data_IF_305825954261
#
_entry.id   IF_305825954261
#
_cell.length_a   1.000
_cell.length_b   1.000
_cell.length_c   1.000
_cell.angle_alpha   90.00
_cell.angle_beta   90.00
_cell.angle_gamma   90.00
#
_symmetry.space_group_name_H-M   'P 1'
#
loop_
_entity.id
_entity.type
_entity.pdbx_description
1 polymer ?
#
# COMPACT_ATOMS: atom_id res chain seq x y z
N UNK A 1 6.54 -17.69 -1.95
CA UNK A 1 7.38 -17.32 -2.66
C UNK A 1 8.59 -16.53 -1.79
N UNK A 2 9.47 -15.89 -2.64
CA UNK A 2 10.63 -15.40 -1.61
C UNK A 2 10.23 -13.75 -1.76
N UNK A 3 10.45 -12.87 -1.06
CA UNK A 3 10.36 -11.60 -0.99
C UNK A 3 11.08 -10.63 -2.56
N UNK A 4 11.93 -11.32 -2.88
CA UNK A 4 12.38 -10.75 -4.10
C UNK A 4 12.12 -10.76 -5.31
N UNK A 5 11.45 -12.41 -5.11
CA UNK A 5 10.52 -12.82 -6.30
C UNK A 5 9.28 -12.29 -6.58
N UNK A 6 8.75 -11.85 -5.19
CA UNK A 6 7.48 -11.11 -5.57
C UNK A 6 7.45 -9.92 -5.81
N UNK A 7 8.92 -8.98 -5.64
CA UNK A 7 9.07 -7.69 -6.06
C UNK A 7 9.36 -7.60 -7.46
N UNK A 8 10.05 -8.62 -8.20
CA UNK A 8 10.17 -8.60 -9.65
C UNK A 8 9.22 -8.79 -10.38
N UNK A 9 7.79 -9.81 -9.91
CA UNK A 9 7.55 -10.25 -10.18
C UNK A 9 5.93 -9.24 -10.39
N UNK A 10 6.02 -8.14 -9.71
CA UNK A 10 4.78 -6.93 -9.77
C UNK A 10 5.82 -5.69 -10.90
N UNK A 11 6.44 -5.72 -10.71
CA UNK A 11 7.41 -4.82 -11.73
C UNK A 11 7.08 -5.44 -13.30
N UNK A 12 7.51 -6.61 -13.84
CA UNK A 12 7.27 -7.47 -14.35
C UNK A 12 5.60 -7.87 -15.24
N UNK A 13 4.82 -8.02 -14.19
CA UNK A 13 3.14 -7.55 -14.30
C UNK A 13 3.02 -6.07 -15.21
N UNK A 14 3.46 -5.05 -14.38
CA UNK A 14 2.89 -3.79 -15.01
C UNK A 14 3.58 -3.73 -16.43
N UNK A 15 5.04 -3.81 -15.76
CA UNK A 15 5.85 -3.45 -17.50
C UNK A 15 5.14 -4.20 -18.61
N UNK A 16 4.30 -5.33 -18.36
CA UNK A 16 3.59 -6.19 -19.51
C UNK A 16 2.21 -5.70 -19.79
N UNK A 17 2.00 -4.70 -19.04
CA UNK A 17 0.28 -3.76 -19.06
C UNK A 17 0.93 -2.36 -19.93
N UNK A 18 2.48 -2.04 -20.20
CA UNK A 18 2.90 -0.67 -20.67
C UNK A 18 3.69 0.17 -19.75
N UNK A 19 3.96 -0.20 -18.54
CA UNK A 19 4.11 0.72 -17.52
C UNK A 19 5.86 0.83 -17.76
N UNK A 20 6.15 2.10 -17.44
CA UNK A 20 7.74 2.12 -17.31
C UNK A 20 8.11 2.03 -16.23
N UNK A 21 9.06 1.17 -15.83
CA UNK A 21 10.21 0.78 -14.58
C UNK A 21 11.05 1.85 -14.32
N UNK A 22 10.53 2.32 -12.99
CA UNK A 22 11.24 3.76 -12.63
C UNK A 22 12.22 2.95 -11.24
N UNK A 23 12.72 3.50 -11.07
CA UNK A 23 14.07 3.21 -9.99
C UNK A 23 13.71 3.75 -8.54
N UNK A 24 13.39 2.93 -7.78
CA UNK A 24 13.13 3.82 -6.07
C UNK A 24 14.70 4.90 -6.20
N UNK A 25 13.19 6.07 -5.66
CA UNK A 25 14.07 7.69 -5.48
C UNK A 25 14.61 7.32 -4.08
N UNK A 26 15.87 8.26 -3.51
CA UNK A 26 15.95 8.22 -2.49
C UNK A 26 15.39 8.43 -1.12
N UNK A 27 15.90 8.38 -0.18
CA UNK A 27 14.99 8.52 0.91
C UNK A 27 14.52 9.84 1.61
N UNK A 28 15.66 10.83 0.97
CA UNK A 28 15.74 12.10 1.24
C UNK A 28 15.44 12.60 0.24
N UNK A 29 13.90 13.77 0.20
CA UNK A 29 13.53 14.54 -0.66
C UNK A 29 14.30 15.28 -1.14
N UNK A 30 14.49 15.60 -2.40
CA UNK A 30 15.32 16.61 -2.76
C UNK A 30 14.64 18.26 -3.30
N UNK A 31 13.90 18.07 -3.57
CA UNK A 31 12.72 19.40 -4.05
C UNK A 31 11.25 19.48 -2.80
N UNK A 32 11.60 18.92 -1.89
CA UNK A 32 10.10 18.92 -0.95
C UNK A 32 10.86 19.23 0.56
N UNK A 33 10.31 20.62 1.32
CA UNK A 33 10.86 21.01 2.28
C UNK A 33 9.92 20.75 3.36
N UNK A 34 8.84 20.34 2.83
CA UNK A 34 7.56 19.67 3.96
C UNK A 34 7.61 18.30 4.71
N UNK A 35 8.48 17.69 3.76
CA UNK A 35 8.66 15.94 3.89
C UNK A 35 10.32 15.62 4.17
N UNK A 36 9.91 15.24 5.69
CA UNK A 36 11.17 14.28 6.20
C UNK A 36 11.82 13.54 5.52
N UNK A 37 10.69 12.61 5.11
CA UNK A 37 11.53 11.17 4.30
C UNK A 37 10.03 10.60 3.17
N UNK A 38 11.05 10.00 2.11
CA UNK A 38 9.81 9.82 1.15
C UNK A 38 9.04 8.28 1.64
N UNK A 39 7.58 8.89 2.11
CA UNK A 39 6.47 7.89 2.92
C UNK A 39 6.05 6.85 2.18
N UNK A 40 6.04 6.94 0.77
CA UNK A 40 5.03 6.77 -0.30
C UNK A 40 5.86 6.51 -1.56
N UNK A 41 5.18 5.78 -2.69
CA UNK A 41 5.72 5.32 -3.54
C UNK A 41 5.58 6.53 -5.15
N UNK A 42 4.56 7.02 -4.60
CA UNK A 42 3.86 9.00 -5.53
C UNK A 42 4.60 9.70 -4.91
N UNK A 43 5.95 9.56 -3.89
CA UNK A 43 6.00 11.32 -3.42
C UNK A 43 7.28 11.51 -4.95
N UNK A 44 8.03 10.60 -5.66
CA UNK A 44 8.71 11.12 -6.33
C UNK A 44 7.92 11.72 -7.74
N UNK A 45 6.50 11.17 -7.59
CA UNK A 45 6.06 11.84 -8.66
C UNK A 45 4.84 12.44 -8.30
N UNK A 46 5.07 13.49 -7.19
CA UNK A 46 4.48 14.54 -6.93
C UNK A 46 4.26 15.71 -8.03
N UNK A 47 4.77 16.11 -8.37
CA UNK A 47 4.86 17.24 -9.65
C UNK A 47 4.43 16.90 -11.02
N UNK A 48 4.32 15.07 -11.37
CA UNK A 48 3.64 15.21 -12.65
C UNK A 48 2.39 14.40 -12.22
N UNK A 49 1.90 14.34 -10.94
CA UNK A 49 0.34 14.46 -10.44
C UNK A 49 -0.43 15.70 -10.43
N UNK A 50 0.39 16.26 -10.02
CA UNK A 50 -0.24 18.03 -10.51
C UNK A 50 0.11 18.57 -11.76
N UNK A 51 0.17 18.03 -13.19
CA UNK A 51 1.02 18.34 -13.98
C UNK A 51 1.77 19.24 -14.13
N UNK A 52 3.01 19.64 -12.86
CA UNK A 52 3.65 20.77 -13.00
C UNK A 52 5.01 20.25 -14.06
N UNK A 53 5.54 18.91 -13.85
CA UNK A 53 6.42 18.12 -14.37
C UNK A 53 5.49 16.95 -15.24
N UNK A 54 6.43 16.83 -16.75
CA UNK A 54 5.46 16.16 -17.34
C UNK A 54 7.07 14.94 -17.55
N UNK A 55 6.57 13.68 -18.00
CA UNK A 55 7.47 12.83 -18.47
C UNK A 55 7.12 12.08 -19.50
N UNK A 56 8.15 10.86 -20.66
CA UNK A 56 7.93 10.68 -21.27
C UNK A 56 6.99 9.46 -21.51
N UNK A 57 6.70 9.42 -20.51
CA UNK A 57 5.47 8.32 -20.45
C UNK A 57 4.21 8.73 -19.77
N UNK A 58 3.02 7.95 -19.43
CA UNK A 58 1.95 8.04 -18.81
C UNK A 58 1.41 7.03 -17.96
N UNK A 59 2.71 6.22 -17.73
CA UNK A 59 2.33 5.18 -16.74
C UNK A 59 3.51 4.73 -16.53
N UNK A 60 3.52 4.50 -14.80
CA UNK A 60 4.83 3.89 -14.05
C UNK A 60 4.42 3.04 -13.27
N UNK A 61 5.73 2.12 -12.98
CA UNK A 61 6.01 1.31 -11.52
C UNK A 61 7.03 1.24 -10.97
N UNK A 62 6.99 1.57 -9.43
CA UNK A 62 8.06 1.16 -8.93
C UNK A 62 8.54 0.36 -7.37
N UNK A 63 9.19 0.02 -7.06
CA UNK A 63 9.06 -0.38 -5.73
C UNK A 63 10.12 0.58 -4.67
N UNK A 64 9.01 1.08 -4.32
CA UNK A 64 9.64 2.30 -3.37
C UNK A 64 10.19 2.45 -2.42
N UNK A 65 11.81 2.61 -1.72
CA UNK A 65 11.52 2.44 -0.48
C UNK A 65 11.34 3.32 0.50
N UNK A 66 10.61 2.84 1.39
CA UNK A 66 9.75 4.49 2.26
C UNK A 66 10.36 3.91 3.64
N UNK A 67 10.09 5.48 4.46
CA UNK A 67 10.27 5.79 6.10
C UNK A 67 9.01 6.63 6.37
N UNK A 68 8.64 5.53 7.74
CA UNK A 68 7.33 6.53 8.41
C UNK A 68 7.93 6.74 9.43
N UNK A 69 8.57 7.37 9.69
CA UNK A 69 9.64 7.59 11.08
C UNK A 69 9.28 9.38 11.92
N UNK A 70 8.16 10.24 11.42
CA UNK A 70 8.59 11.32 11.23
C UNK A 70 7.02 12.03 10.46
N UNK A 71 6.64 13.24 10.87
CA UNK A 71 5.12 13.88 9.84
C UNK A 71 4.04 13.29 10.79
N UNK A 72 2.98 13.36 9.36
CA UNK A 72 1.94 13.10 9.25
C UNK A 72 1.77 11.52 9.20
N UNK A 73 2.50 10.91 9.01
CA UNK A 73 2.61 9.31 8.47
C UNK A 73 4.27 8.71 9.59
N UNK A 74 3.55 8.55 10.77
CA UNK A 74 4.91 8.08 12.07
C UNK A 74 4.12 7.24 12.55
N UNK A 75 4.91 5.83 12.19
CA UNK A 75 4.82 4.55 12.50
C UNK A 75 5.65 3.91 13.45
N UNK A 76 6.22 5.06 14.39
CA UNK A 76 7.29 4.46 14.94
C UNK A 76 7.04 3.85 16.39
N UNK A 77 6.10 4.57 16.81
CA UNK A 77 5.72 3.56 18.16
C UNK A 77 4.59 2.51 17.93
N UNK A 78 4.68 1.85 17.10
CA UNK A 78 3.64 0.84 16.16
C UNK A 78 4.98 -0.33 16.18
N UNK A 79 6.13 0.10 15.75
CA UNK A 79 7.38 -0.87 15.54
C UNK A 79 7.51 -1.96 16.85
N UNK A 80 7.28 -3.23 16.60
CA UNK A 80 7.94 -4.45 17.35
C UNK A 80 6.56 -4.59 18.08
N UNK A 81 5.52 -3.76 18.15
CA UNK A 81 4.40 -3.95 18.66
C UNK A 81 3.67 -4.97 18.20
N UNK A 82 3.08 -4.67 16.80
CA UNK A 82 2.31 -5.01 16.12
C UNK A 82 2.94 -5.74 15.42
N UNK A 83 2.40 -6.59 14.14
CA UNK A 83 2.48 -7.63 13.31
C UNK A 83 3.23 -6.86 12.06
N UNK A 84 2.55 -5.55 11.37
CA UNK A 84 2.53 -4.97 10.54
C UNK A 84 3.01 -3.67 9.95
N UNK A 85 3.42 -2.92 10.99
CA UNK A 85 4.28 -1.79 10.78
C UNK A 85 5.57 -1.94 10.82
N UNK A 86 6.31 -0.73 10.05
CA UNK A 86 7.76 -1.30 10.05
C UNK A 86 7.91 0.64 10.21
N UNK A 87 9.43 1.12 11.00
CA UNK A 87 10.09 2.35 10.15
C UNK A 87 10.38 2.44 8.16
N UNK A 88 10.88 1.54 8.11
CA UNK A 88 11.28 1.36 6.74
C UNK A 88 10.60 0.29 6.05
N UNK A 89 9.61 0.61 5.21
CA UNK A 89 9.60 -1.16 3.95
C UNK A 89 9.59 -0.55 2.48
N UNK A 90 8.83 -1.14 2.04
CA UNK A 90 9.09 -1.28 0.39
C UNK A 90 7.54 -1.12 0.14
N UNK A 91 7.60 -0.21 -0.71
CA UNK A 91 6.30 -0.05 -1.29
C UNK A 91 6.13 -0.34 -2.71
N UNK A 92 5.39 -1.59 -3.06
CA UNK A 92 4.96 -1.78 -4.79
C UNK A 92 3.99 -0.89 -5.07
N UNK A 93 4.50 0.05 -6.02
CA UNK A 93 3.12 1.03 -6.71
C UNK A 93 3.43 0.78 -8.36
N UNK A 94 2.03 1.24 -8.73
CA UNK A 94 1.82 1.51 -10.14
C UNK A 94 0.77 2.47 -10.18
N UNK A 95 1.24 3.69 -11.71
CA UNK A 95 1.07 4.87 -11.68
C UNK A 95 0.51 5.34 -12.98
N UNK A 96 -0.72 6.21 -12.97
CA UNK A 96 -1.25 6.61 -13.98
C UNK A 96 -1.17 8.18 -14.15
N UNK A 97 -0.64 8.44 -15.20
CA UNK A 97 -0.73 10.08 -14.99
C UNK A 97 -1.66 10.88 -16.23
N UNK A 98 -2.95 10.58 -15.74
CA UNK A 98 -3.89 11.12 -17.08
C UNK A 98 -4.14 10.15 -17.90
N UNK A 99 -4.34 8.95 -17.84
CA UNK A 99 -4.23 7.46 -18.81
C UNK A 99 -5.03 6.69 -18.85
N UNK A 100 -5.12 5.92 -17.64
CA UNK A 100 -6.22 5.28 -17.11
C UNK A 100 -6.59 5.66 -15.80
N UNK A 101 -7.96 5.21 -15.66
CA UNK A 101 -8.45 5.23 -13.87
C UNK A 101 -8.77 4.14 -13.55
N UNK A 102 -10.07 4.27 -12.74
CA UNK A 102 -10.70 3.15 -11.68
C UNK A 102 -10.59 1.88 -12.29
N UNK A 103 -11.11 1.91 -12.93
CA UNK A 103 -11.93 0.76 -13.96
C UNK A 103 -10.40 0.05 -13.99
N UNK A 104 -9.50 0.32 -15.01
CA UNK A 104 -8.41 -0.42 -15.39
C UNK A 104 -7.37 -0.38 -13.88
N UNK A 105 -7.36 0.42 -12.92
CA UNK A 105 -6.51 0.19 -11.79
C UNK A 105 -7.39 -0.96 -11.03
N UNK A 106 -8.62 -1.30 -10.18
CA UNK A 106 -8.99 -2.06 -10.22
C UNK A 106 -8.65 -3.57 -10.71
N UNK A 107 -8.91 -3.52 -12.30
CA UNK A 107 -8.57 -4.69 -13.08
C UNK A 107 -7.41 -5.13 -12.64
N UNK A 108 -6.73 -4.26 -12.68
CA UNK A 108 -5.17 -4.54 -12.96
C UNK A 108 -4.50 -5.41 -11.30
N UNK A 109 -5.17 -4.84 -9.95
CA UNK A 109 -5.11 -4.78 -9.13
C UNK A 109 -5.34 -6.12 -8.74
N UNK A 110 -6.57 -6.69 -9.08
CA UNK A 110 -7.33 -8.14 -9.09
C UNK A 110 -6.88 -8.96 -9.74
N UNK A 111 -6.67 -8.70 -11.23
CA UNK A 111 -5.63 -9.66 -11.83
C UNK A 111 -4.46 -10.01 -11.62
N UNK A 112 -3.14 -9.06 -10.66
CA UNK A 112 -2.57 -9.31 -10.01
C UNK A 112 -2.54 -10.37 -8.71
N UNK A 113 -3.26 -10.14 -8.00
CA UNK A 113 -3.29 -10.64 -6.57
C UNK A 113 -4.47 -12.69 -7.06
N UNK A 114 -5.19 -12.15 -8.08
CA UNK A 114 -5.77 -13.59 -7.80
C UNK A 114 -5.05 -14.44 -9.24
N UNK A 115 -5.23 -14.03 -10.19
CA UNK A 115 -4.01 -14.80 -11.31
C UNK A 115 -3.21 -14.62 -11.45
N UNK A 116 -1.95 -13.36 -11.10
CA UNK A 116 -0.32 -13.47 -11.01
C UNK A 116 -0.18 -14.16 -9.64
N UNK A 117 -0.90 -13.96 -8.69
CA UNK A 117 -0.31 -14.36 -7.21
C UNK A 117 -1.32 -15.71 -7.13
N UNK A 118 -2.14 -16.04 -7.52
CA UNK A 118 -3.30 -17.05 -6.90
C UNK A 118 -3.66 -17.25 -5.94
N UNK A 119 -3.99 -15.70 -5.66
CA UNK A 119 -4.07 -15.86 -4.01
C UNK A 119 -6.23 -16.35 -3.77
N UNK A 120 -6.46 -16.69 -2.89
CA UNK A 120 -7.76 -17.16 -2.93
C UNK A 120 -8.58 -15.88 -2.81
N UNK A 121 -10.07 -15.87 -3.63
CA UNK A 121 -10.45 -14.90 -3.27
C UNK A 121 -11.72 -14.40 -2.39
N UNK A 122 -12.10 -15.94 -1.71
CA UNK A 122 -12.41 -16.02 -0.76
C UNK A 122 -12.06 -15.34 0.68
N UNK A 123 -11.01 -15.38 0.18
CA UNK A 123 -10.05 -14.68 1.43
C UNK A 123 -9.72 -12.69 1.25
N UNK A 124 -9.84 -12.58 0.32
CA UNK A 124 -10.25 -11.05 -0.22
C UNK A 124 -11.60 -10.39 0.51
N UNK A 125 -11.09 -9.19 0.82
CA UNK A 125 -12.01 -8.15 1.08
C UNK A 125 -11.60 -6.63 1.01
N UNK A 126 -12.92 -6.31 0.00
CA UNK A 126 -12.42 -4.83 -0.08
C UNK A 126 -13.11 -3.52 0.33
N UNK A 127 -12.43 -2.26 0.30
CA UNK A 127 -13.07 -0.98 1.22
C UNK A 127 -13.12 -0.34 -0.07
N UNK A 128 -13.99 0.82 0.27
CA UNK A 128 -14.21 1.59 -0.86
C UNK A 128 -14.88 2.95 -0.08
N UNK A 129 -14.53 4.16 -0.38
CA UNK A 129 -15.23 5.61 -0.13
C UNK A 129 -16.48 5.49 -0.14
N UNK A 130 -17.36 6.00 0.98
CA UNK A 130 -18.67 5.52 0.73
C UNK A 130 -19.61 6.41 -0.07
N UNK A 131 -18.96 7.66 -0.36
CA UNK A 131 -19.25 8.74 -1.81
C UNK A 131 -19.06 7.89 -3.07
N UNK A 132 -18.09 7.07 -3.39
CA UNK A 132 -17.54 7.15 -4.43
C UNK A 132 -18.43 5.06 -5.33
N UNK A 133 -19.37 5.53 -5.61
CA UNK A 133 -20.60 4.31 -6.05
C UNK A 133 -19.55 4.12 -7.27
N UNK A 134 -18.93 4.58 -8.32
CA UNK A 134 -18.37 3.85 -9.25
C UNK A 134 -17.37 3.06 -9.14
N UNK A 135 -16.43 3.09 -7.91
CA UNK A 135 -15.67 1.91 -7.14
C UNK A 135 -16.52 1.09 -6.84
N UNK A 136 -17.32 1.26 -6.11
CA UNK A 136 -18.34 -0.16 -6.15
C UNK A 136 -18.81 -0.57 -7.05
N UNK A 137 -19.16 -0.20 -8.18
CA UNK A 137 -20.12 -0.53 -9.20
C UNK A 137 -18.92 -1.37 -9.93
N UNK A 138 -18.03 -0.70 -10.23
CA UNK A 138 -16.57 -1.36 -11.01
C UNK A 138 -16.17 -3.30 -10.48
N UNK A 139 -16.11 -2.97 -9.09
CA UNK A 139 -16.24 -4.18 -8.33
C UNK A 139 -17.15 -5.06 -8.33
N UNK A 140 -18.47 -4.67 -8.20
CA UNK A 140 -19.72 -5.52 -8.25
C UNK A 140 -19.94 -6.28 -9.94
N UNK A 141 -19.96 -5.02 -10.82
CA UNK A 141 -20.74 -5.43 -11.84
C UNK A 141 -19.42 -5.95 -12.81
N UNK A 142 -18.43 -5.58 -12.73
CA UNK A 142 -17.55 -5.91 -13.68
C UNK A 142 -16.20 -7.05 -13.56
N UNK A 143 -16.09 -6.39 -12.13
CA UNK A 143 -15.01 -7.94 -11.05
C UNK A 143 -16.45 -9.33 -10.60
N UNK A 144 -17.02 -8.95 -10.29
CA UNK A 144 -17.98 -9.92 -9.72
C UNK A 144 -17.58 -9.72 -8.66
N UNK A 145 -16.74 -8.87 -7.72
CA UNK A 145 -16.88 -9.17 -6.29
C UNK A 145 -18.14 -9.33 -5.69
N UNK A 146 -18.07 -9.60 -4.30
CA UNK A 146 -19.35 -10.06 -3.80
C UNK A 146 -19.80 -9.11 -2.86
N UNK A 147 -20.83 -7.72 -2.82
CA UNK A 147 -21.16 -6.41 -1.94
C UNK A 147 -21.59 -7.07 -0.67
N UNK A 148 -21.32 -8.12 -0.38
CA UNK A 148 -21.59 -8.08 1.60
C UNK A 148 -19.85 -8.32 2.10
N UNK A 149 -18.90 -8.22 1.02
CA UNK A 149 -17.62 -8.47 1.55
C UNK A 149 -17.01 -7.13 0.47
N UNK A 150 -17.38 -5.65 0.51
CA UNK A 150 -17.42 -4.46 0.97
C UNK A 150 -17.67 -3.89 1.51
N UNK A 151 -16.75 -3.20 2.06
CA UNK A 151 -17.10 -2.04 3.43
C UNK A 151 -17.08 -0.84 2.71
N UNK A 152 -18.05 -0.07 3.02
CA UNK A 152 -18.14 1.65 2.48
C UNK A 152 -17.97 2.24 3.54
N UNK A 153 -16.52 3.31 3.83
CA UNK A 153 -15.85 4.13 4.72
C UNK A 153 -15.99 4.99 4.27
N UNK A 154 -16.06 5.90 5.36
CA UNK A 154 -15.67 7.37 5.68
C UNK A 154 -14.54 8.27 5.05
N UNK A 155 -14.30 9.61 5.00
CA UNK A 155 -12.72 10.11 4.79
C UNK A 155 -11.88 9.68 5.38
N UNK A 156 -12.24 9.31 6.47
CA UNK A 156 -10.94 9.01 7.43
C UNK A 156 -10.08 7.52 6.80
N UNK A 157 -10.86 6.49 6.34
CA UNK A 157 -10.06 5.22 5.78
C UNK A 157 -9.95 5.58 4.20
N UNK A 158 -11.07 5.71 3.75
CA UNK A 158 -11.04 5.52 1.97
C UNK A 158 -10.95 7.20 1.29
N UNK A 159 -10.32 8.09 2.17
CA UNK A 159 -9.81 9.67 0.96
C UNK A 159 -8.70 10.06 1.14
N UNK A 160 -7.79 9.31 0.45
CA UNK A 160 -6.39 9.65 0.54
C UNK A 160 -5.81 10.63 0.35
N UNK A 161 -4.80 11.83 0.89
CA UNK A 161 -3.98 12.97 0.91
C UNK A 161 -2.76 12.52 1.69
N UNK A 162 -1.43 12.97 0.58
CA UNK A 162 -0.46 13.19 0.90
C UNK A 162 0.32 14.23 2.15
N UNK A 163 -0.77 14.88 2.45
CA UNK A 163 0.07 15.61 3.10
C UNK A 163 -1.34 16.72 3.76
N UNK A 164 -1.19 18.38 3.98
CA UNK A 164 -1.93 18.81 4.02
C UNK A 164 -2.63 19.88 3.36
N UNK A 165 -1.59 19.66 2.44
CA UNK A 165 -2.48 20.28 0.55
C UNK A 165 -1.77 19.04 -0.53
N UNK A 166 -1.77 19.24 -1.71
CA UNK A 166 -1.81 18.72 -2.63
C UNK A 166 -2.86 17.44 -3.43
N UNK A 167 -2.05 16.60 -4.18
CA UNK A 167 -2.90 15.67 -4.98
C UNK A 167 -3.86 14.88 -4.14
N UNK A 168 -4.91 14.16 -3.95
CA UNK A 168 -6.10 13.42 -3.20
C UNK A 168 -6.99 13.04 -3.92
N UNK A 169 -7.71 11.87 -3.43
CA UNK A 169 -8.88 11.51 -3.46
C UNK A 169 -9.41 10.48 -2.97
N UNK A 170 -10.38 10.21 -3.25
CA UNK A 170 -10.89 8.52 -2.94
C UNK A 170 -10.28 7.54 -3.20
N UNK A 171 -10.08 6.33 -2.56
CA UNK A 171 -9.38 5.30 -2.41
C UNK A 171 -10.68 3.58 -2.22
N UNK A 172 -9.99 3.20 -2.55
CA UNK A 172 -10.36 1.54 -2.64
C UNK A 172 -8.83 0.62 -2.21
N UNK A 173 -9.84 -0.09 -0.92
CA UNK A 173 -8.19 -0.79 -0.32
C UNK A 173 -9.02 -2.39 -0.66
N UNK A 174 -7.61 -3.02 -0.65
CA UNK A 174 -7.72 -4.52 -0.93
C UNK A 174 -7.09 -5.24 0.56
N UNK A 175 -7.73 -5.73 0.77
CA UNK A 175 -7.51 -6.98 2.51
C UNK A 175 -7.41 -8.25 2.20
N UNK A 176 -6.88 -8.65 3.29
CA UNK A 176 -6.48 -10.18 3.21
C UNK A 176 -6.86 -10.43 4.38
N UNK A 177 -7.98 -11.75 4.88
CA UNK A 177 -8.13 -12.19 5.87
C UNK A 177 -7.65 -13.47 5.92
N UNK A 178 -6.09 -13.22 7.09
CA UNK A 178 -5.54 -14.27 7.74
C UNK A 178 -6.45 -15.48 8.47
N UNK A 179 -7.46 -15.49 9.07
CA UNK A 179 -8.51 -16.40 9.18
C UNK A 179 -8.94 -16.06 10.63
N UNK A 180 -10.13 -17.03 11.27
CA UNK A 180 -10.71 -16.47 12.38
C UNK A 180 -10.15 -17.30 13.63
N UNK A 181 -9.05 -17.73 13.58
CA UNK A 181 -7.70 -17.69 14.83
C UNK A 181 -7.15 -16.71 15.50
N UNK A 182 -7.78 -15.65 14.23
CA UNK A 182 -6.80 -14.32 14.65
C UNK A 182 -7.82 -13.31 15.06
N UNK A 183 -7.34 -12.83 16.03
CA UNK A 183 -8.85 -11.34 16.24
C UNK A 183 -8.98 -10.08 15.35
N UNK A 184 -9.87 -9.31 14.99
CA UNK A 184 -10.21 -8.65 14.20
C UNK A 184 -11.28 -8.54 13.44
N UNK A 185 -11.75 -7.74 12.90
CA UNK A 185 -13.32 -7.31 11.94
C UNK A 185 -12.77 -7.38 11.11
N UNK A 186 -13.96 -6.74 9.44
CA UNK A 186 -12.96 -6.38 8.38
C UNK A 186 -13.35 -5.15 8.66
N UNK A 187 -12.31 -4.35 7.48
CA UNK A 187 -12.62 -2.62 7.56
C UNK A 187 -14.06 -1.99 7.87
N UNK A 188 -14.23 -0.66 8.86
CA UNK A 188 -15.33 -0.03 9.32
C UNK A 188 -16.23 -0.91 10.13
N UNK A 189 -15.76 -2.04 10.52
CA UNK A 189 -16.26 -2.75 11.65
C UNK A 189 -15.41 -2.40 13.21
N UNK A 190 -16.18 -2.15 14.78
CA UNK A 190 -15.89 -1.88 15.71
C UNK A 190 -14.32 -2.71 16.06
N UNK A 191 -13.89 -3.83 15.36
CA UNK A 191 -12.78 -4.53 16.11
C UNK A 191 -11.93 -4.53 14.80
N UNK A 192 -11.38 -3.78 13.72
CA UNK A 192 -11.13 -3.56 12.37
C UNK A 192 -9.83 -3.10 13.06
N UNK A 193 -9.36 -2.92 14.01
CA UNK A 193 -7.98 -2.75 14.47
C UNK A 193 -7.24 -3.67 14.75
N UNK A 194 -7.84 -4.82 14.44
CA UNK A 194 -6.92 -6.10 15.25
C UNK A 194 -5.80 -7.01 13.72
N UNK A 195 -5.34 -7.90 13.56
CA UNK A 195 -5.08 -8.49 12.87
C UNK A 195 -4.96 -9.43 11.97
N UNK A 196 -6.73 -9.75 12.01
CA UNK A 196 -7.37 -10.65 10.85
C UNK A 196 -7.41 -10.43 9.31
N UNK A 197 -7.60 -9.07 9.46
CA UNK A 197 -7.95 -8.53 7.99
C UNK A 197 -7.04 -7.41 7.85
N UNK A 198 -5.44 -7.57 6.88
CA UNK A 198 -4.71 -6.98 6.75
C UNK A 198 -4.52 -6.41 5.48
N UNK A 199 -4.86 -5.16 5.33
CA UNK A 199 -4.64 -4.19 4.18
C UNK A 199 -3.50 -4.28 3.29
N UNK A 200 -3.69 -5.06 2.34
CA UNK A 200 -2.48 -5.27 1.59
C UNK A 200 -2.47 -3.84 0.30
N UNK A 201 -3.19 -3.69 -0.30
CA UNK A 201 -2.89 -2.82 -1.36
C UNK A 201 -4.00 -1.82 -1.49
N UNK A 202 -3.83 -0.57 -1.83
CA UNK A 202 -4.47 0.64 -1.54
C UNK A 202 -4.35 1.24 -2.57
N UNK A 203 -5.64 1.23 -3.66
CA UNK A 203 -5.65 2.06 -4.81
C UNK A 203 -6.18 3.03 -4.50
N UNK A 204 -5.46 4.84 -4.96
CA UNK A 204 -6.30 5.98 -4.85
C UNK A 204 -6.28 6.55 -6.52
N UNK A 205 -7.74 7.01 -5.82
CA UNK A 205 -8.37 7.82 -7.80
C UNK A 205 -7.52 9.57 -7.26
N UNK A 206 -7.12 9.85 -7.80
CA UNK A 206 -6.32 10.89 -7.37
C UNK A 206 -6.86 11.91 -8.42
N UNK A 207 -7.61 12.63 -8.15
CA UNK A 207 -8.85 13.51 -9.32
C UNK A 207 -8.73 14.68 -8.43
N UNK A 208 -8.38 15.01 -6.90
CA UNK A 208 -8.15 16.42 -6.38
C UNK A 208 -7.01 17.24 -6.37
N UNK A 209 -6.62 18.38 -6.27
CA UNK A 209 -5.13 19.00 -5.56
C UNK A 209 -5.97 19.85 -4.36
N UNK A 210 -5.83 19.30 -2.86
CA UNK A 210 -6.25 20.04 -2.20
C UNK A 210 -5.45 21.16 -1.41
N UNK A 211 -6.16 22.59 -1.62
CA UNK A 211 -5.39 23.99 -1.62
C UNK A 211 -5.65 23.98 0.01
N UNK A 212 -4.70 25.25 0.37
CA UNK A 212 -4.12 25.54 1.53
C UNK A 212 -5.63 25.99 2.60
N UNK A 213 -6.45 26.50 2.29
CA UNK A 213 -8.10 26.69 2.59
C UNK A 213 -8.90 25.62 2.58
N UNK A 214 -8.15 24.32 2.40
CA UNK A 214 -9.10 23.70 1.99
C UNK A 214 -10.07 22.87 1.23
N UNK A 215 -10.31 23.96 0.26
CA UNK A 215 -11.01 23.52 -1.20
C UNK A 215 -9.90 22.21 -2.27
N UNK A 216 -10.81 21.60 -2.54
CA UNK A 216 -10.74 20.53 -3.36
C UNK A 216 -10.94 20.75 -4.94
N UNK A 217 -9.83 21.28 -5.27
CA UNK A 217 -9.47 21.66 -7.06
C UNK A 217 -9.47 20.26 -7.80
N UNK A 218 -10.31 20.31 -8.68
CA UNK A 218 -10.29 19.18 -9.84
C UNK A 218 -8.77 19.45 -10.65
N UNK A 219 -8.22 17.95 -10.35
CA UNK A 219 -7.20 18.26 -11.32
C UNK A 219 -7.80 18.08 -12.86
N UNK A 220 -6.54 18.76 -13.71
CA UNK A 220 -6.86 18.64 -15.09
C UNK A 220 -7.21 17.13 -16.33
N UNK A 221 -6.30 16.58 -15.40
CA UNK A 221 -6.87 15.02 -15.56
C UNK A 221 -6.62 14.24 -14.46
N UNK A 222 -7.46 12.97 -14.15
CA UNK A 222 -7.86 12.10 -13.29
C UNK A 222 -6.26 11.31 -13.24
N UNK A 223 -5.15 10.66 -12.18
CA UNK A 223 -4.84 9.85 -12.24
C UNK A 223 -4.95 8.59 -11.44
N UNK A 224 -4.21 7.66 -11.18
CA UNK A 224 -3.89 6.41 -10.40
C UNK A 224 -2.68 6.60 -9.78
N UNK A 225 -2.95 6.48 -8.40
CA UNK A 225 -1.75 6.40 -7.75
C UNK A 225 -2.18 4.93 -6.56
N UNK A 226 -1.00 4.04 -6.32
CA UNK A 226 -1.28 2.88 -5.88
C UNK A 226 -0.42 2.62 -5.27
N UNK A 227 -0.32 1.85 -3.43
CA UNK A 227 0.43 1.23 -2.85
C UNK A 227 0.28 0.27 -1.82
N UNK A 228 0.82 -1.07 -2.55
CA UNK A 228 1.35 -2.08 -1.68
C UNK A 228 1.82 -2.68 -0.88
N UNK A 229 2.51 -2.59 0.59
CA UNK A 229 3.61 -3.08 1.10
C UNK A 229 4.09 -4.40 0.69
N UNK A 230 5.33 -4.55 0.63
CA UNK A 230 6.01 -5.72 0.16
C UNK A 230 5.73 -6.44 1.39
N UNK A 231 6.36 -6.32 2.53
CA UNK A 231 6.66 -7.07 3.61
C UNK A 231 5.12 -7.75 4.11
N UNK A 232 3.95 -6.75 3.89
CA UNK A 232 2.53 -7.56 3.97
C UNK A 232 2.40 -8.72 3.16
N UNK A 233 2.27 -8.10 1.57
CA UNK A 233 1.95 -8.97 0.81
C UNK A 233 3.01 -10.32 1.19
N UNK A 234 4.32 -10.09 1.14
CA UNK A 234 5.24 -11.53 1.26
C UNK A 234 4.72 -12.09 2.50
N UNK A 235 3.93 -11.65 3.70
CA UNK A 235 3.68 -12.63 4.80
C UNK A 235 2.42 -13.09 4.16
N UNK A 236 1.50 -12.71 3.28
CA UNK A 236 0.51 -13.88 3.00
C UNK A 236 1.16 -14.86 2.20
N UNK A 237 1.78 -14.22 1.04
CA UNK A 237 2.43 -15.58 -0.10
C UNK A 237 3.35 -16.42 0.75
N UNK A 238 3.53 -16.40 1.94
CA UNK A 238 4.64 -17.18 2.85
C UNK A 238 4.11 -17.74 3.61
N UNK A 239 2.14 -17.82 3.64
CA UNK A 239 1.19 -18.21 4.97
C UNK A 239 1.84 -17.41 6.08
N UNK A 240 2.24 -16.49 6.27
CA UNK A 240 2.41 -15.84 7.71
C UNK A 240 1.42 -14.82 7.79
N UNK A 241 0.92 -14.72 9.13
CA UNK A 241 0.28 -13.51 9.59
C UNK A 241 1.04 -12.19 10.16
N UNK A 242 2.48 -12.65 10.16
CA UNK A 242 3.15 -11.41 10.44
C UNK A 242 4.61 -11.28 9.74
N UNK A 243 4.89 -9.90 9.39
CA UNK A 243 5.74 -9.35 8.59
C UNK A 243 6.89 -9.58 9.34
N UNK A 244 7.41 -9.50 10.47
CA UNK A 244 8.77 -10.49 10.94
C UNK A 244 9.04 -11.90 10.77
N UNK A 245 8.13 -12.58 10.37
CA UNK A 245 7.90 -13.83 10.04
C UNK A 245 8.66 -14.10 8.43
N UNK A 246 8.42 -12.95 7.39
CA UNK A 246 8.90 -13.33 6.11
C UNK A 246 10.44 -13.65 6.37
N UNK A 247 10.70 -14.25 4.90
CA UNK A 247 11.92 -14.58 4.54
C UNK A 247 13.58 -13.55 4.73
N UNK A 248 12.75 -12.23 4.46
CA UNK A 248 13.39 -11.00 4.60
C UNK A 248 13.50 -10.92 5.90
N UNK A 249 13.56 -10.36 6.76
CA UNK A 249 13.11 -10.28 8.39
C UNK A 249 13.42 -11.01 9.02
N UNK A 250 13.41 -12.72 9.14
CA UNK A 250 13.99 -13.81 9.72
C UNK A 250 15.33 -13.73 9.88
N UNK A 251 16.15 -14.01 8.52
CA UNK A 251 17.36 -13.67 8.22
C UNK A 251 17.79 -12.44 9.01
N UNK A 252 17.25 -11.03 8.87
CA UNK A 252 17.88 -10.47 9.99
C UNK A 252 17.87 -10.29 10.89
N UNK A 253 16.17 -10.95 11.92
CA UNK A 253 16.01 -11.24 13.22
C UNK A 253 17.51 -12.25 13.86
N UNK A 254 17.46 -13.37 13.14
CA UNK A 254 18.65 -13.81 13.36
C UNK A 254 20.32 -13.34 13.36
N UNK A 255 20.22 -12.69 12.45
CA UNK A 255 21.91 -12.30 12.79
C UNK A 255 21.48 -11.00 13.97
N UNK A 256 20.53 -10.48 14.65
CA UNK A 256 20.54 -9.87 15.51
C UNK A 256 20.42 -10.54 16.98
N UNK A 257 20.02 -11.48 16.66
CA UNK A 257 20.36 -12.94 17.72
C UNK A 257 21.68 -12.70 18.11
N UNK A 258 21.83 -13.67 16.93
CA UNK A 258 23.46 -14.14 16.53
C UNK A 258 24.66 -12.68 17.20
N UNK A 259 24.30 -11.97 17.23
CA UNK A 259 25.32 -10.53 17.42
C UNK A 259 25.03 -10.38 18.85
N UNK A 260 23.66 -10.63 19.17
CA UNK A 260 23.57 -10.26 20.93
C UNK A 260 24.23 -10.65 21.75
N UNK A 261 24.83 -11.08 23.19
CA UNK A 261 25.67 -11.54 23.89
C UNK A 261 24.25 -12.00 24.94
N UNK A 262 24.88 -13.53 24.70
CA UNK A 262 24.07 -14.68 24.86
C UNK A 262 23.65 -14.22 26.77
N UNK A 263 23.89 -13.49 27.50
CA UNK A 263 23.86 -12.65 28.93
C UNK A 263 22.38 -12.22 28.80
N UNK A 264 21.57 -11.62 27.33
CA UNK A 264 20.97 -11.17 27.80
C UNK A 264 19.64 -11.91 27.83
N UNK A 265 20.02 -13.35 26.86
CA UNK A 265 18.86 -14.50 26.85
C UNK A 265 18.07 -14.20 26.38
N UNK A 266 18.26 -13.15 24.87
CA UNK A 266 17.20 -12.79 23.81
C UNK A 266 17.13 -13.90 22.59
N UNK A 267 15.87 -14.09 22.18
CA UNK A 267 15.20 -14.98 21.32
C UNK A 267 14.44 -14.25 19.89
N UNK A 268 14.30 -15.05 18.94
CA UNK A 268 14.00 -15.02 17.65
C UNK A 268 12.68 -14.50 17.60
N UNK A 269 11.56 -14.52 19.06
CA UNK A 269 10.27 -14.71 18.91
C UNK A 269 10.25 -12.98 19.50
N UNK A 270 10.93 -12.41 20.90
CA UNK A 270 11.02 -11.30 21.49
C UNK A 270 10.86 -10.25 20.33
N UNK A 271 9.88 -9.08 21.51
CA UNK A 271 9.90 -8.00 20.39
C UNK A 271 11.13 -6.90 20.13
N UNK A 272 11.90 -7.62 20.88
CA UNK A 272 13.51 -6.17 20.57
C UNK A 272 14.07 -6.71 19.63
N UNK A 273 13.88 -7.58 19.09
CA UNK A 273 14.47 -8.39 17.41
C UNK A 273 13.93 -7.47 16.44
N UNK A 274 12.74 -7.05 16.89
CA UNK A 274 11.86 -6.67 15.89
C UNK A 274 12.41 -5.34 15.40
#
# INVERSE_FOLDING_TARGET
MKTAEIRQKFLDYFASKGHTIEPSASLVPHNDKTLLFVNAGMVPFKDVFSGVEKRPYTRAVSVQRCVRAGGKHNDLENVGYTARHHTFFEMLGNFSFGDYFKREAIQYAWEFLTVELGLPKEKLWVSVFEEDIEAEDIWVNEIGFPRNRISRCGAKDNFWQMGDTGPCGPSSEIFYDHGEDIAGGPPGHADEDGDRYIEIWNLVFTQYDKQEDGYLKPLEAPCVDTGMGLERLAAVLQHKNNNYDTDGFKSLIKAVVDLTPKTHGIKEDDASVR
#
